data_IF_566231021292
#
_entry.id   IF_566231021292
#
_cell.length_a   1.000
_cell.length_b   1.000
_cell.length_c   1.000
_cell.angle_alpha   90.00
_cell.angle_beta   90.00
_cell.angle_gamma   90.00
#
_symmetry.space_group_name_H-M   'P 1'
#
loop_
_entity.id
_entity.type
_entity.pdbx_description
1 polymer ?
#
# COMPACT_ATOMS: atom_id res chain seq x y z
N UNK A 1 -2.26 11.92 -13.77
CA UNK A 1 -1.21 11.89 -12.66
C UNK A 1 -1.26 12.80 -11.57
N UNK A 2 -0.72 14.59 -12.40
CA UNK A 2 -1.10 15.65 -11.30
C UNK A 2 -2.99 15.27 -10.18
N UNK A 3 -3.43 15.52 -11.30
CA UNK A 3 -4.99 15.71 -10.60
C UNK A 3 -5.44 14.51 -9.73
N UNK A 4 -4.88 13.07 -9.81
CA UNK A 4 -4.46 12.40 -8.91
C UNK A 4 -3.80 12.65 -7.55
N UNK A 5 -3.11 13.04 -7.94
CA UNK A 5 -2.32 13.81 -6.47
C UNK A 5 -2.91 14.77 -5.58
N UNK A 6 -3.11 15.67 -6.42
CA UNK A 6 -3.84 16.67 -6.01
C UNK A 6 -5.39 16.36 -5.18
N UNK A 7 -5.94 15.51 -6.08
CA UNK A 7 -7.49 14.76 -5.36
C UNK A 7 -7.31 14.08 -4.01
N UNK A 8 -6.36 13.63 -4.19
CA UNK A 8 -5.97 12.59 -2.85
C UNK A 8 -5.38 13.52 -1.62
N UNK A 9 -4.38 14.35 -1.94
CA UNK A 9 -4.11 15.13 -1.12
C UNK A 9 -4.89 16.38 -0.39
N UNK A 10 -5.78 16.88 -1.15
CA UNK A 10 -7.35 17.83 -1.15
C UNK A 10 -7.95 16.85 -0.17
N UNK A 11 -8.15 15.80 -0.44
CA UNK A 11 -8.95 14.12 0.43
C UNK A 11 -8.65 14.44 1.59
N UNK A 12 -7.26 14.72 2.41
CA UNK A 12 -6.74 14.53 3.82
C UNK A 12 -6.25 13.39 3.78
N UNK A 13 -5.32 12.58 2.81
CA UNK A 13 -4.51 11.50 3.17
C UNK A 13 -3.14 12.59 3.75
N UNK A 14 -2.06 11.25 4.57
CA UNK A 14 -1.53 11.32 5.42
C UNK A 14 -0.06 11.45 4.55
N UNK A 15 0.11 10.50 3.53
CA UNK A 15 1.31 10.63 2.46
C UNK A 15 0.39 9.59 1.70
N UNK A 16 1.71 9.48 0.68
CA UNK A 16 1.82 9.20 -0.87
C UNK A 16 2.61 7.79 -0.90
N UNK A 17 1.70 6.72 -1.12
CA UNK A 17 2.38 5.70 -1.78
C UNK A 17 2.75 5.91 -3.53
N UNK A 18 4.05 5.75 -3.89
CA UNK A 18 4.18 5.86 -5.32
C UNK A 18 5.00 4.48 -5.65
N UNK A 19 4.56 4.27 -6.89
CA UNK A 19 5.88 2.87 -7.22
C UNK A 19 4.89 1.46 -6.56
N UNK A 20 3.71 1.55 -5.49
CA UNK A 20 3.06 0.39 -5.31
C UNK A 20 2.31 -0.64 -6.45
N UNK A 21 1.52 -1.35 -5.90
CA UNK A 21 1.19 -2.73 -6.82
C UNK A 21 0.50 -1.84 -7.79
N UNK A 22 -0.63 -0.52 -7.31
CA UNK A 22 -2.00 0.42 -7.46
C UNK A 22 -1.18 1.42 -8.73
N UNK A 23 -0.29 1.27 -8.73
CA UNK A 23 0.85 2.52 -9.60
C UNK A 23 1.84 1.55 -10.69
N UNK A 24 1.01 -0.08 -11.39
CA UNK A 24 1.67 -0.78 -11.73
C UNK A 24 3.13 -0.64 -12.38
N UNK A 25 4.06 -0.69 -10.91
CA UNK A 25 5.82 -0.71 -11.00
C UNK A 25 5.92 -1.87 -11.97
N UNK A 26 5.31 -2.84 -11.89
CA UNK A 26 5.89 -4.18 -12.21
C UNK A 26 5.74 -3.68 -14.35
N UNK A 27 4.97 -3.19 -14.74
CA UNK A 27 4.45 -2.94 -16.26
C UNK A 27 5.79 -1.31 -16.71
N UNK A 28 6.54 -1.17 -16.08
CA UNK A 28 6.97 0.33 -15.88
C UNK A 28 8.85 -0.05 -16.20
N UNK A 29 9.04 0.58 -17.43
CA UNK A 29 10.76 0.38 -17.52
C UNK A 29 11.77 1.17 -16.09
N UNK A 30 12.75 1.08 -16.36
CA UNK A 30 13.78 2.07 -15.24
C UNK A 30 13.50 3.55 -15.52
N UNK A 31 13.53 3.71 -16.52
CA UNK A 31 13.42 4.76 -17.33
C UNK A 31 12.19 5.53 -16.62
N UNK A 32 11.15 5.30 -16.93
CA UNK A 32 9.74 5.93 -16.88
C UNK A 32 9.46 5.23 -14.80
N UNK A 33 9.53 4.75 -14.59
CA UNK A 33 10.14 4.80 -12.85
C UNK A 33 10.73 6.02 -12.77
N UNK A 34 11.43 6.20 -13.29
CA UNK A 34 12.33 7.82 -13.15
C UNK A 34 11.48 8.92 -12.98
N UNK A 35 10.94 8.95 -13.97
CA UNK A 35 9.76 10.11 -14.75
C UNK A 35 8.99 10.77 -13.95
N UNK A 36 8.45 8.92 -13.43
CA UNK A 36 7.14 9.36 -12.69
C UNK A 36 7.67 9.29 -11.48
N UNK A 37 8.86 9.09 -10.48
CA UNK A 37 9.20 9.41 -9.33
C UNK A 37 9.49 11.05 -9.54
N UNK A 38 10.15 11.35 -10.08
CA UNK A 38 10.65 13.15 -10.26
C UNK A 38 9.01 14.11 -10.43
N UNK A 39 8.11 13.26 -11.23
CA UNK A 39 7.12 14.29 -11.68
C UNK A 39 6.05 13.90 -10.12
N UNK A 40 6.36 12.78 -9.69
CA UNK A 40 5.24 12.72 -8.01
C UNK A 40 6.06 13.81 -6.96
N UNK A 41 7.40 13.59 -6.95
CA UNK A 41 7.60 14.47 -6.03
C UNK A 41 7.91 16.37 -6.63
N UNK A 42 7.49 16.88 -8.05
CA UNK A 42 7.25 17.82 -8.68
C UNK A 42 6.12 18.77 -8.08
N UNK A 43 4.87 17.00 -8.11
CA UNK A 43 3.68 17.53 -7.82
C UNK A 43 3.36 17.98 -6.36
N UNK A 44 3.89 16.60 -5.68
CA UNK A 44 3.68 16.82 -4.20
C UNK A 44 4.66 18.37 -3.51
N UNK A 45 5.69 18.85 -4.04
CA UNK A 45 6.33 19.64 -3.45
C UNK A 45 6.28 19.83 -2.27
N UNK A 46 6.43 18.99 -1.34
CA UNK A 46 6.25 18.86 -0.43
C UNK A 46 5.62 18.62 0.86
N UNK A 47 4.11 18.75 0.33
CA UNK A 47 2.49 19.05 1.03
C UNK A 47 2.48 18.12 1.61
N UNK A 48 3.15 16.48 1.51
CA UNK A 48 3.00 15.10 2.27
C UNK A 48 4.05 14.27 2.19
N UNK A 49 4.40 13.44 3.16
CA UNK A 49 5.55 12.54 2.95
C UNK A 49 5.22 11.63 1.72
N UNK A 50 6.16 11.11 0.83
CA UNK A 50 6.82 10.21 0.38
C UNK A 50 6.84 9.03 0.52
N UNK A 51 6.19 8.13 0.10
CA UNK A 51 6.87 6.14 0.38
C UNK A 51 7.11 5.74 -0.94
N UNK A 52 8.36 5.51 -1.46
CA UNK A 52 8.48 4.72 -2.75
C UNK A 52 8.50 2.99 -2.56
N UNK A 53 7.76 2.82 -3.47
CA UNK A 53 7.78 0.84 -3.51
C UNK A 53 8.69 0.50 -4.26
N UNK A 54 9.86 0.10 -3.50
CA UNK A 54 11.06 -0.68 -4.10
C UNK A 54 11.31 -2.17 -3.74
N UNK A 55 10.44 -3.17 -4.29
CA UNK A 55 10.71 -4.66 -3.78
C UNK A 55 10.50 -5.46 -4.90
N UNK A 56 10.56 -7.08 -4.69
CA UNK A 56 10.81 -8.14 -5.51
C UNK A 56 11.46 -9.18 -5.29
N UNK A 57 11.24 -10.58 -5.99
CA UNK A 57 11.69 -11.70 -5.71
C UNK A 57 13.34 -12.17 -5.91
N UNK A 58 14.26 -11.27 -6.23
CA UNK A 58 15.25 -11.26 -6.35
C UNK A 58 16.40 -10.39 -5.53
N UNK A 59 16.46 -10.69 -3.88
CA UNK A 59 17.26 -9.35 -2.85
C UNK A 59 18.30 -8.64 -3.74
N UNK A 60 19.34 -9.45 -4.52
CA UNK A 60 19.99 -8.37 -5.07
C UNK A 60 19.82 -7.43 -6.42
N UNK A 61 18.69 -7.66 -6.57
CA UNK A 61 18.18 -6.57 -7.35
C UNK A 61 17.12 -5.32 -7.12
N UNK A 62 16.81 -5.81 -5.97
CA UNK A 62 16.35 -4.78 -4.70
C UNK A 62 17.03 -3.88 -3.83
N UNK A 63 18.48 -4.51 -4.00
CA UNK A 63 19.38 -3.51 -3.65
C UNK A 63 20.28 -2.83 -4.63
N UNK A 64 20.11 -3.13 -5.92
CA UNK A 64 20.64 -2.34 -6.82
C UNK A 64 19.39 -1.53 -7.15
N UNK A 65 18.36 -1.89 -7.17
CA UNK A 65 16.97 -0.63 -6.95
C UNK A 65 16.67 0.60 -5.95
N UNK A 66 17.55 0.00 -4.66
CA UNK A 66 17.28 0.98 -3.39
C UNK A 66 18.78 2.24 -4.39
N UNK A 67 20.07 1.98 -4.74
CA UNK A 67 21.42 2.10 -4.71
C UNK A 67 21.16 3.26 -6.14
N UNK A 68 19.92 2.66 -6.83
CA UNK A 68 19.79 3.57 -8.75
C UNK A 68 18.61 4.76 -8.19
N UNK A 69 17.56 4.61 -7.66
CA UNK A 69 16.73 5.17 -7.60
C UNK A 69 17.33 6.87 -6.87
N UNK A 70 17.28 7.81 -7.40
CA UNK A 70 17.59 8.87 -6.02
C UNK A 70 16.48 9.08 -5.03
N UNK A 71 16.44 8.79 -4.23
CA UNK A 71 16.25 9.06 -2.09
C UNK A 71 15.88 9.93 -2.13
N UNK A 72 16.34 10.90 -2.37
CA UNK A 72 16.27 12.58 -2.09
C UNK A 72 14.57 13.12 -1.96
N UNK A 73 14.24 13.41 -0.49
CA UNK A 73 12.66 13.71 -0.44
C UNK A 73 11.57 12.26 -0.67
N UNK A 74 12.30 10.96 -0.24
CA UNK A 74 11.66 9.72 -0.24
C UNK A 74 11.62 9.31 1.23
N UNK A 75 10.73 9.58 1.95
CA UNK A 75 10.71 9.38 3.77
C UNK A 75 11.08 7.59 3.99
N UNK A 76 10.34 6.93 3.51
CA UNK A 76 10.39 5.54 3.80
C UNK A 76 10.23 4.76 2.18
N UNK A 77 10.89 3.53 2.35
CA UNK A 77 10.56 2.54 1.34
C UNK A 77 9.34 1.68 1.60
N UNK A 78 8.29 0.81 0.55
CA UNK A 78 7.82 -0.24 0.56
C UNK A 78 8.06 -1.23 -0.01
N UNK A 79 8.60 -2.70 0.75
CA UNK A 79 8.97 -3.63 0.10
C UNK A 79 8.02 -4.68 0.30
N UNK A 80 7.59 -4.89 -0.50
CA UNK A 80 6.47 -6.64 -0.83
C UNK A 80 7.51 -7.66 -0.31
N UNK A 81 6.67 -8.72 0.28
CA UNK A 81 7.57 -9.91 0.02
C UNK A 81 8.32 -10.79 -0.94
N UNK A 82 9.45 -11.29 -1.15
CA UNK A 82 9.39 -12.07 -2.63
C UNK A 82 8.40 -12.78 -2.79
N UNK A 83 7.89 -12.89 -4.52
CA UNK A 83 6.95 -13.71 -4.90
C UNK A 83 7.09 -14.94 -5.94
N UNK A 84 6.56 -15.28 -6.02
CA UNK A 84 6.61 -16.88 -7.46
C UNK A 84 7.64 -17.63 -6.67
N UNK A 85 8.53 -17.79 -6.56
CA UNK A 85 9.96 -18.51 -6.20
C UNK A 85 9.70 -19.07 -4.38
N UNK A 86 8.52 -17.97 -3.43
CA UNK A 86 8.18 -18.70 -2.45
C UNK A 86 9.34 -19.36 -1.35
N UNK A 87 10.61 -18.40 -0.86
CA UNK A 87 10.94 -18.41 0.08
C UNK A 87 10.58 -18.69 1.42
N UNK A 88 11.59 -19.94 1.97
CA UNK A 88 10.81 -19.89 3.45
C UNK A 88 11.11 -18.90 4.14
N UNK A 89 10.21 -18.84 5.71
CA UNK A 89 10.54 -17.93 6.52
C UNK A 89 12.00 -17.30 7.09
N UNK A 90 13.06 -18.24 7.20
CA UNK A 90 14.17 -18.13 6.67
C UNK A 90 14.63 -17.25 5.51
N UNK A 91 14.40 -17.43 4.46
CA UNK A 91 14.72 -17.25 3.16
C UNK A 91 14.43 -15.48 3.18
N UNK A 92 12.96 -15.26 3.58
CA UNK A 92 12.25 -14.17 4.00
C UNK A 92 13.12 -13.49 4.93
N UNK A 93 13.11 -13.61 6.12
CA UNK A 93 14.16 -13.20 7.51
C UNK A 93 15.47 -12.20 6.51
N UNK A 94 16.12 -13.01 5.47
CA UNK A 94 17.28 -13.12 5.22
C UNK A 94 17.46 -11.91 4.24
N UNK A 95 16.17 -12.04 3.36
CA UNK A 95 15.63 -11.25 2.69
C UNK A 95 15.70 -9.72 2.82
N UNK A 96 15.54 -9.64 3.94
CA UNK A 96 14.74 -8.45 4.76
C UNK A 96 16.12 -8.06 5.38
N UNK A 97 16.66 -8.46 6.03
CA UNK A 97 17.83 -8.16 6.48
C UNK A 97 18.91 -7.53 5.42
N UNK A 98 19.22 -8.29 4.43
CA UNK A 98 20.20 -8.19 3.49
C UNK A 98 19.49 -6.57 3.10
N UNK A 99 17.84 -6.15 2.65
CA UNK A 99 17.70 -5.12 2.11
C UNK A 99 17.78 -3.74 3.44
N UNK A 100 17.67 -4.20 4.76
CA UNK A 100 17.94 -3.52 5.61
C UNK A 100 19.58 -2.89 6.14
N UNK A 101 20.17 -3.63 5.52
CA UNK A 101 21.60 -3.35 5.68
C UNK A 101 22.11 -1.90 4.67
N UNK A 102 21.34 -2.36 3.05
CA UNK A 102 22.13 -1.86 2.14
C UNK A 102 20.71 -0.50 2.29
N UNK A 103 19.54 -0.05 2.69
CA UNK A 103 18.69 1.09 2.56
C UNK A 103 18.91 1.87 4.29
N UNK A 104 19.46 2.87 3.64
CA UNK A 104 19.67 4.08 4.47
C UNK A 104 18.17 4.85 5.21
N UNK A 105 16.90 4.61 4.37
CA UNK A 105 15.48 4.77 5.13
C UNK A 105 15.10 3.79 5.52
N UNK A 106 13.53 4.72 6.39
CA UNK A 106 12.68 3.55 7.09
C UNK A 106 12.31 2.65 6.11
N UNK A 107 11.94 1.25 6.47
CA UNK A 107 11.34 0.16 5.19
C UNK A 107 9.99 0.00 5.95
N UNK A 108 9.21 -0.20 5.35
CA UNK A 108 7.39 -0.78 5.89
C UNK A 108 7.85 -1.99 4.70
N UNK A 109 7.81 -3.17 5.66
CA UNK A 109 7.93 -4.98 4.85
C UNK A 109 6.19 -4.88 4.58
N UNK A 110 6.19 -5.71 3.06
CA UNK A 110 4.68 -5.48 2.43
C UNK A 110 4.15 -7.34 2.58
N UNK A 111 3.19 -7.59 3.35
CA UNK A 111 3.03 -8.80 3.49
C UNK A 111 1.31 -8.89 2.62
N UNK A 112 1.34 -9.67 1.42
CA UNK A 112 0.25 -9.84 0.88
C UNK A 112 0.12 -11.46 0.04
N UNK A 113 -0.22 -12.15 0.94
CA UNK A 113 0.10 -13.69 0.11
C UNK A 113 -0.77 -14.05 -0.79
N UNK A 114 -2.01 -13.72 -0.97
CA UNK A 114 -2.61 -13.61 -2.53
C UNK A 114 -2.52 -13.09 -3.63
N UNK A 115 -1.06 -12.04 -3.57
CA UNK A 115 -0.30 -11.45 -4.86
C UNK A 115 1.27 -12.51 -4.92
N UNK A 116 1.75 -12.80 -3.99
CA UNK A 116 3.07 -13.29 -3.94
C UNK A 116 3.07 -14.93 -3.75
N UNK A 117 2.05 -15.38 -3.29
CA UNK A 117 1.86 -17.00 -3.11
C UNK A 117 3.17 -17.52 -2.01
N UNK A 118 3.40 -16.31 -0.95
CA UNK A 118 4.42 -16.30 0.13
C UNK A 118 3.86 -15.17 1.26
N UNK A 119 3.79 -16.00 2.80
CA UNK A 119 3.19 -15.23 3.72
C UNK A 119 4.58 -14.98 4.86
N UNK A 120 4.85 -13.59 5.05
CA UNK A 120 5.37 -13.14 6.07
C UNK A 120 4.74 -13.69 7.68
N UNK A 121 5.26 -14.54 8.62
CA UNK A 121 4.69 -15.06 9.67
C UNK A 121 4.54 -14.52 10.35
N UNK A 122 3.65 -13.87 11.22
CA UNK A 122 3.93 -13.26 12.66
C UNK A 122 5.12 -12.89 13.47
N UNK A 123 5.95 -14.48 13.61
CA UNK A 123 7.46 -14.99 14.00
C UNK A 123 8.17 -13.77 13.18
N UNK A 124 8.10 -14.56 12.01
CA UNK A 124 8.99 -13.53 11.26
C UNK A 124 9.16 -11.89 11.19
N UNK A 125 7.92 -11.62 11.38
CA UNK A 125 7.58 -10.00 11.34
C UNK A 125 8.00 -9.21 12.49
N UNK A 126 7.91 -10.08 13.72
CA UNK A 126 7.84 -9.72 15.18
C UNK A 126 9.76 -9.69 14.89
N UNK A 127 10.38 -11.16 14.43
CA UNK A 127 11.84 -10.71 14.98
C UNK A 127 12.45 -9.88 13.67
N UNK A 128 12.01 -9.44 12.45
CA UNK A 128 12.62 -8.43 11.60
C UNK A 128 12.59 -7.24 12.50
N UNK A 129 10.96 -6.59 13.42
CA UNK A 129 10.64 -5.76 13.86
C UNK A 129 12.24 -5.22 15.37
N UNK A 130 12.23 -6.21 15.81
CA UNK A 130 13.14 -6.36 17.14
C UNK A 130 14.79 -5.93 16.42
N UNK A 131 14.93 -6.69 15.42
CA UNK A 131 16.64 -6.71 15.27
C UNK A 131 16.84 -5.95 14.23
N UNK A 132 16.35 -4.92 13.63
CA UNK A 132 16.48 -3.90 12.68
C UNK A 132 15.90 -2.95 12.64
N UNK A 133 16.63 -1.99 13.46
CA UNK A 133 15.47 -0.49 13.92
C UNK A 133 15.10 0.15 12.94
N UNK A 134 15.74 0.06 11.27
CA UNK A 134 15.25 0.67 10.03
C UNK A 134 14.17 -0.12 9.57
N UNK A 135 13.97 -1.05 10.24
CA UNK A 135 12.34 -1.92 9.72
C UNK A 135 11.33 -1.27 10.57
N UNK A 136 10.72 -0.68 10.31
CA UNK A 136 9.36 0.13 11.01
C UNK A 136 8.13 0.21 11.25
N UNK A 137 7.45 -0.64 10.33
CA UNK A 137 6.26 -0.93 10.34
C UNK A 137 6.35 -2.13 8.89
N UNK A 138 4.90 -2.77 8.99
CA UNK A 138 4.58 -3.50 7.86
C UNK A 138 3.37 -3.17 7.37
N UNK A 139 3.02 -3.32 6.08
CA UNK A 139 1.93 -3.77 5.39
C UNK A 139 1.17 -4.80 5.43
N UNK A 140 0.00 -5.09 6.06
CA UNK A 140 -0.33 -6.53 6.54
C UNK A 140 -2.24 -6.52 5.62
N UNK A 141 -2.13 -7.39 4.60
CA UNK A 141 -2.73 -7.71 3.58
C UNK A 141 -3.17 -8.85 3.51
N UNK A 142 -2.84 -9.99 3.90
CA UNK A 142 -3.35 -10.92 4.61
C UNK A 142 -4.68 -11.61 4.20
N UNK A 143 -5.36 -10.65 5.16
CA UNK A 143 -6.66 -11.01 5.38
C UNK A 143 -6.75 -11.89 6.68
N UNK A 144 -6.02 -12.30 7.32
CA UNK A 144 -5.56 -13.54 8.69
C UNK A 144 -5.67 -12.55 9.51
N UNK A 145 -6.79 -11.93 10.66
CA UNK A 145 -7.32 -11.39 11.60
C UNK A 145 -6.25 -12.49 13.10
N UNK A 146 -6.06 -13.37 13.09
CA UNK A 146 -5.15 -13.92 13.49
C UNK A 146 -3.47 -13.90 13.52
N UNK A 147 -3.06 -13.63 12.67
CA UNK A 147 -1.90 -13.31 11.97
C UNK A 147 -1.61 -11.91 12.92
N UNK A 148 -2.55 -10.95 12.48
CA UNK A 148 -2.79 -9.43 12.27
C UNK A 148 -2.58 -9.27 13.88
N UNK A 149 -3.66 -9.88 14.83
CA UNK A 149 -3.66 -9.75 16.40
C UNK A 149 -2.29 -10.04 17.03
N UNK A 150 -1.87 -11.05 16.42
CA UNK A 150 -0.21 -11.85 17.06
C UNK A 150 0.61 -11.01 16.70
N UNK A 151 0.77 -10.18 15.45
CA UNK A 151 1.72 -8.84 15.24
C UNK A 151 1.54 -8.03 16.37
N UNK A 152 0.14 -7.69 16.35
CA UNK A 152 -0.32 -6.65 17.42
C UNK A 152 0.09 -6.48 18.42
N UNK A 153 -0.23 -7.57 19.54
CA UNK A 153 0.24 -7.95 20.71
C UNK A 153 1.99 -8.78 20.86
N UNK A 154 2.22 -8.52 20.07
CA UNK A 154 4.19 -9.71 19.97
C UNK A 154 4.93 -8.68 19.58
N UNK A 155 4.45 -7.30 18.78
CA UNK A 155 5.49 -6.11 18.02
C UNK A 155 6.23 -5.08 19.00
N UNK A 156 7.00 -4.63 18.78
CA UNK A 156 8.16 -3.50 19.68
C UNK A 156 6.94 -2.55 19.34
N UNK A 157 7.15 -1.70 20.81
CA UNK A 157 6.19 -0.37 20.70
C UNK A 157 6.09 1.02 19.74
N UNK A 158 7.58 0.77 19.14
CA UNK A 158 8.23 1.75 18.04
C UNK A 158 7.69 1.28 16.83
N UNK A 159 7.17 -0.47 16.75
CA UNK A 159 6.73 -0.65 14.85
C UNK A 159 5.50 -0.49 14.79
N UNK A 160 4.92 -0.61 13.79
CA UNK A 160 3.61 0.16 13.30
C UNK A 160 2.77 -1.16 12.55
N UNK A 161 2.08 -1.07 12.53
CA UNK A 161 1.11 -2.16 11.68
C UNK A 161 0.09 -1.52 10.60
N UNK A 162 0.34 -1.74 10.03
CA UNK A 162 -0.56 -0.84 8.23
C UNK A 162 -1.68 -1.59 7.72
N UNK A 163 -2.82 -1.33 7.85
CA UNK A 163 -3.76 -2.32 7.09
C UNK A 163 -3.01 -2.08 5.33
N UNK A 164 -3.35 -3.08 4.41
CA UNK A 164 -3.28 -3.25 3.31
C UNK A 164 -4.93 -3.75 2.77
N UNK A 165 -5.85 -3.64 3.38
CA UNK A 165 -7.24 -4.21 2.78
C UNK A 165 -8.05 -3.02 3.67
N UNK A 166 -8.25 -2.70 2.18
CA UNK A 166 -9.63 -1.54 2.65
C UNK A 166 -10.72 -1.73 3.58
N UNK A 167 -11.28 -2.99 3.09
CA UNK A 167 -12.50 -3.73 3.82
C UNK A 167 -12.36 -4.08 5.72
N UNK A 168 -11.22 -4.29 5.67
CA UNK A 168 -10.71 -4.71 6.98
C UNK A 168 -9.98 -3.83 7.53
N UNK A 169 -9.60 -2.60 7.51
CA UNK A 169 -9.03 -1.08 7.65
C UNK A 169 -9.60 -0.87 9.44
N UNK A 170 -10.97 -0.84 9.60
CA UNK A 170 -11.82 -0.97 10.43
C UNK A 170 -11.27 -1.46 11.48
N UNK A 171 -11.98 -2.67 11.38
CA UNK A 171 -11.65 -4.15 12.29
C UNK A 171 -10.39 -3.93 12.83
N UNK A 172 -8.98 -3.90 11.97
CA UNK A 172 -7.64 -3.96 12.36
C UNK A 172 -7.12 -2.30 12.79
N UNK A 173 -8.11 -1.33 12.67
CA UNK A 173 -7.50 -0.16 13.73
C UNK A 173 -8.21 -0.79 15.10
N UNK A 174 -9.34 -0.80 15.19
CA UNK A 174 -9.71 -1.71 16.61
C UNK A 174 -9.01 -2.60 17.61
N UNK A 175 -8.18 -2.82 16.90
CA UNK A 175 -7.71 -4.19 17.46
C UNK A 175 -6.38 -3.40 17.56
N UNK A 176 -5.87 -2.59 17.51
CA UNK A 176 -4.29 -1.51 17.81
C UNK A 176 -3.26 -1.56 16.30
N UNK A 177 -4.22 -1.76 14.95
CA UNK A 177 -3.68 -1.54 13.77
C UNK A 177 -3.63 0.28 13.98
N UNK A 178 -2.39 1.09 13.21
CA UNK A 178 -2.14 2.39 13.08
C UNK A 178 -2.53 3.04 12.03
N UNK A 179 -3.28 2.67 11.30
CA UNK A 179 -3.43 3.24 9.82
C UNK A 179 -3.87 2.09 8.82
N UNK A 180 -3.58 2.64 7.52
CA UNK A 180 -3.74 2.05 6.16
C UNK A 180 -2.89 2.55 4.97
N UNK A 181 -2.53 1.75 4.12
CA UNK A 181 -1.77 1.88 2.76
C UNK A 181 -3.52 1.45 1.56
N UNK A 182 -4.24 2.30 1.50
CA UNK A 182 -5.25 2.18 1.00
C UNK A 182 -5.28 2.36 -0.78
N UNK A 183 -6.23 1.43 -1.26
CA UNK A 183 -6.60 1.70 -2.47
C UNK A 183 -7.73 2.35 -2.84
N UNK A 184 -9.09 2.38 -1.98
CA UNK A 184 -10.04 3.25 -2.20
C UNK A 184 -9.52 4.47 -1.35
N UNK A 185 -9.13 5.07 -0.66
CA UNK A 185 -8.88 6.99 -0.84
C UNK A 185 -8.47 7.18 -2.10
N UNK A 186 -8.11 6.35 -3.05
CA UNK A 186 -7.49 7.13 -4.39
C UNK A 186 -8.82 7.38 -5.26
N UNK A 187 -9.99 7.02 -5.32
CA UNK A 187 -11.18 7.25 -5.31
C UNK A 187 -11.95 8.14 -4.47
N UNK A 188 -12.24 7.81 -3.08
CA UNK A 188 -12.96 8.40 -1.98
C UNK A 188 -11.92 8.95 -0.87
N UNK A 189 -10.88 9.67 -1.35
CA UNK A 189 -9.45 10.62 -0.10
C UNK A 189 -10.48 10.45 1.01
N UNK A 190 -11.15 11.74 0.69
CA UNK A 190 -11.45 12.40 1.77
C UNK A 190 -13.10 11.56 3.44
N UNK A 191 -13.57 10.61 2.50
CA UNK A 191 -14.71 9.87 3.62
C UNK A 191 -13.47 8.77 3.90
N UNK A 192 -12.39 7.89 3.11
CA UNK A 192 -11.58 7.27 3.93
C UNK A 192 -10.48 8.10 4.83
N UNK A 193 -10.65 8.60 4.50
CA UNK A 193 -9.36 9.58 5.66
C UNK A 193 -10.20 9.84 6.73
N UNK A 194 -11.38 10.28 6.68
CA UNK A 194 -12.29 10.49 7.82
C UNK A 194 -12.17 9.78 8.89
N UNK A 195 -13.22 8.42 8.29
CA UNK A 195 -13.00 6.93 8.43
C UNK A 195 -12.18 6.73 9.36
N UNK A 196 -10.83 6.49 8.63
CA UNK A 196 -9.65 6.35 9.83
C UNK A 196 -9.45 6.87 10.91
N UNK A 197 -9.30 8.60 10.53
CA UNK A 197 -9.47 9.58 12.01
C UNK A 197 -10.23 9.53 13.16
N UNK A 198 -11.46 8.64 12.58
CA UNK A 198 -12.81 8.57 13.49
C UNK A 198 -12.32 7.14 14.34
N UNK A 199 -11.58 6.46 13.49
CA UNK A 199 -11.80 4.93 14.16
C UNK A 199 -10.21 5.38 15.07
N UNK A 200 -9.06 5.97 15.21
CA UNK A 200 -7.66 6.34 15.24
C UNK A 200 -7.92 7.51 16.82
N UNK A 201 -9.73 7.89 16.85
CA UNK A 201 -9.94 8.81 17.95
C UNK A 201 -10.77 8.16 18.34
N UNK A 202 -11.45 6.91 18.41
CA UNK A 202 -12.37 5.97 19.52
C UNK A 202 -13.90 6.38 18.56
N UNK A 203 -14.10 7.46 17.97
CA UNK A 203 -15.10 7.65 17.43
C UNK A 203 -16.04 6.67 16.39
N UNK A 204 -16.23 6.02 17.26
CA UNK A 204 -16.78 4.65 16.15
C UNK A 204 -18.07 4.49 15.51
N UNK A 205 -19.25 5.20 15.69
CA UNK A 205 -20.24 5.84 15.15
C UNK A 205 -19.83 6.45 14.38
N UNK A 206 -19.36 7.26 13.62
CA UNK A 206 -18.90 8.09 12.80
C UNK A 206 -18.12 7.33 11.63
N UNK A 207 -16.84 6.29 12.47
CA UNK A 207 -16.00 5.89 11.77
C UNK A 207 -17.33 4.39 11.02
N UNK A 208 -17.98 4.39 11.45
CA UNK A 208 -19.06 2.83 10.90
C UNK A 208 -19.85 3.35 10.33
N UNK A 209 -20.07 4.71 10.29
CA UNK A 209 -20.99 5.04 9.29
C UNK A 209 -20.21 5.74 8.07
N UNK A 210 -19.76 6.16 7.84
CA UNK A 210 -18.41 6.12 6.85
C UNK A 210 -18.06 4.89 5.84
N UNK A 211 -17.43 3.53 6.91
CA UNK A 211 -17.56 2.27 6.30
C UNK A 211 -18.63 1.67 5.69
N UNK A 212 -19.62 1.76 6.32
CA UNK A 212 -20.90 1.32 5.72
C UNK A 212 -21.43 2.13 4.15
N UNK A 213 -20.71 3.08 4.16
CA UNK A 213 -21.21 4.16 2.84
C UNK A 213 -20.19 3.83 2.05
N UNK A 214 -18.81 3.31 2.28
CA UNK A 214 -17.90 2.53 0.87
C UNK A 214 -18.19 1.12 0.68
N UNK A 215 -18.29 0.49 1.70
CA UNK A 215 -18.73 -0.67 1.65
C UNK A 215 -18.92 -1.36 0.33
N UNK A 216 -19.88 -0.74 -0.61
CA UNK A 216 -20.23 -1.61 -1.94
C UNK A 216 -19.80 -0.97 -2.62
N UNK A 217 -18.23 -0.22 -2.36
CA UNK A 217 -17.26 -0.04 -3.64
C UNK A 217 -16.33 -1.02 -3.17
N UNK A 218 -16.09 -1.85 -2.00
CA UNK A 218 -14.66 -2.26 -2.03
C UNK A 218 -14.22 -3.52 -2.91
N UNK A 219 -16.01 -4.25 -3.58
CA UNK A 219 -15.61 -5.21 -3.97
C UNK A 219 -15.22 -5.10 -5.75
N UNK A 220 -16.49 -3.84 -5.97
CA UNK A 220 -15.97 -3.78 -7.67
C UNK A 220 -14.52 -3.37 -8.04
N UNK A 221 -13.97 -2.24 -6.86
CA UNK A 221 -12.52 -2.01 -6.97
C UNK A 221 -11.28 -2.99 -7.33
N UNK A 222 -11.74 -4.37 -7.20
CA UNK A 222 -10.65 -5.40 -7.00
C UNK A 222 -11.02 -6.53 -7.85
N UNK A 223 -12.77 -6.76 -8.28
CA UNK A 223 -12.68 -8.01 -8.89
C UNK A 223 -12.64 -8.48 -10.02
N UNK A 224 -12.27 -7.35 -10.90
CA UNK A 224 -11.03 -7.50 -11.97
C UNK A 224 -9.78 -7.46 -11.84
N UNK A 225 -9.58 -7.56 -10.35
CA UNK A 225 -7.99 -7.13 -10.28
C UNK A 225 -7.83 -5.22 -9.88
N UNK A 226 -6.50 -5.23 -9.65
CA UNK A 226 -6.10 -3.89 -9.07
C UNK A 226 -4.87 -3.55 -9.74
N UNK A 227 -4.66 -2.44 -10.64
CA UNK A 227 -5.86 -1.43 -10.49
C UNK A 227 -6.80 -1.13 -11.23
N UNK A 228 -7.49 -1.96 -11.80
CA UNK A 228 -8.36 -1.63 -13.25
C UNK A 228 -9.46 -1.41 -12.47
N UNK A 229 -10.14 -1.80 -11.39
CA UNK A 229 -11.73 -1.46 -11.00
C UNK A 229 -11.30 0.25 -10.30
N UNK A 230 -10.25 0.42 -9.71
CA UNK A 230 -10.06 2.03 -9.24
C UNK A 230 -9.67 2.65 -10.34
N UNK A 231 -9.12 2.29 -11.35
CA UNK A 231 -8.85 3.35 -12.26
C UNK A 231 -10.23 3.54 -13.16
N UNK A 232 -10.75 2.17 -13.06
CA UNK A 232 -12.90 2.74 -13.85
C UNK A 232 -13.45 3.74 -13.20
N UNK A 233 -13.47 3.52 -11.84
CA UNK A 233 -14.14 4.17 -10.53
C UNK A 233 -13.19 5.68 -10.79
N UNK A 234 -11.91 6.06 -11.00
CA UNK A 234 -11.44 7.30 -11.19
C UNK A 234 -11.88 8.26 -12.64
N UNK A 235 -11.65 7.45 -13.40
CA UNK A 235 -12.60 7.78 -14.98
C UNK A 235 -14.21 8.22 -14.76
N UNK A 236 -14.38 7.82 -13.91
CA UNK A 236 -16.29 7.93 -13.82
C UNK A 236 -16.08 9.19 -13.26
N UNK A 237 -15.40 9.44 -12.24
CA UNK A 237 -15.39 10.49 -11.26
C UNK A 237 -14.27 11.93 -11.89
N UNK A 238 -13.87 11.82 -13.41
CA UNK A 238 -13.19 12.47 -13.94
C UNK A 238 -11.68 12.90 -13.83
N UNK A 239 -11.17 12.01 -12.80
CA UNK A 239 -9.89 11.66 -11.93
C UNK A 239 -8.60 11.69 -13.06
N UNK A 240 -8.45 10.75 -13.68
CA UNK A 240 -7.88 9.92 -14.45
C UNK A 240 -8.43 9.18 -15.61
N UNK A 241 -7.59 8.87 -16.79
CA UNK A 241 -8.34 7.50 -17.72
C UNK A 241 -7.91 6.50 -17.10
N UNK A 242 -9.22 5.41 -17.22
CA UNK A 242 -8.90 4.11 -17.06
C UNK A 242 -7.82 3.16 -17.65
N UNK A 243 -6.66 3.57 -18.44
CA UNK A 243 -5.95 2.92 -19.06
C UNK A 243 -5.17 2.18 -18.26
N UNK A 244 -4.68 0.97 -18.42
CA UNK A 244 -3.79 -0.01 -17.73
C UNK A 244 -2.82 -0.36 -19.24
N UNK A 245 -1.65 -1.19 -18.59
CA UNK A 245 -0.75 -1.61 -19.44
C UNK A 245 -1.06 -3.33 -19.66
N UNK A 246 -0.97 -3.86 -20.18
CA UNK A 246 -0.55 -5.34 -20.33
C UNK A 246 0.62 -5.76 -19.50
N UNK A 247 -0.01 -7.18 -18.84
CA UNK A 247 -1.43 -8.50 -19.05
C UNK A 247 -2.47 -7.91 -18.69
N UNK A 248 -2.64 -6.51 -17.73
CA UNK A 248 -4.04 -5.85 -17.74
C UNK A 248 -4.28 -5.61 -18.79
N UNK A 249 -5.85 -5.47 -18.84
CA UNK A 249 -7.12 -4.88 -19.66
C UNK A 249 -8.16 -4.01 -19.02
N UNK A 250 -8.34 -2.72 -19.97
CA UNK A 250 -9.36 -2.57 -19.10
C UNK A 250 -10.77 -2.61 -18.44
N UNK A 251 -11.21 -2.72 -17.16
CA UNK A 251 -12.33 -3.02 -16.32
C UNK A 251 -13.67 -2.98 -17.73
N UNK A 252 -14.15 -4.38 -17.23
CA UNK A 252 -15.85 -4.49 -18.44
C UNK A 252 -16.55 -3.52 -17.92
N UNK A 253 -17.54 -3.41 -19.09
CA UNK A 253 -18.68 -2.93 -18.91
C UNK A 253 -19.38 -3.03 -17.18
N UNK A 254 -19.19 -4.14 -16.75
CA UNK A 254 -20.21 -4.66 -15.98
C UNK A 254 -19.52 -3.97 -14.67
N UNK A 255 -18.25 -4.07 -14.01
CA UNK A 255 -17.67 -3.06 -13.32
C UNK A 255 -17.55 -1.87 -13.42
N UNK A 256 -17.82 -1.43 -14.55
CA UNK A 256 -17.82 0.44 -15.15
C UNK A 256 -18.98 0.70 -14.87
N UNK A 257 -20.11 0.22 -14.95
CA UNK A 257 -21.95 0.39 -14.63
C UNK A 257 -21.53 0.00 -13.29
N UNK A 258 -20.89 -0.23 -12.09
CA UNK A 258 -21.25 -0.46 -10.93
C UNK A 258 -20.97 0.76 -10.37
N UNK A 259 -20.15 1.76 -11.24
CA UNK A 259 -20.07 3.35 -11.14
C UNK A 259 -20.50 3.67 -11.39
N UNK A 260 -21.64 3.71 -11.78
CA UNK A 260 -22.89 4.97 -12.16
C UNK A 260 -23.72 5.40 -11.22
N UNK A 261 -23.77 5.09 -10.22
CA UNK A 261 -24.49 5.05 -9.04
C UNK A 261 -23.42 5.92 -8.10
N UNK A 262 -22.56 6.87 -8.12
CA UNK A 262 -21.65 8.04 -7.59
C UNK A 262 -22.35 9.13 -8.34
#
# INVERSE_FOLDING_TARGET
LESLINHVIKGGIDYLVIMGTTGESGSLSRTEKIEVINFCKKINDNRVPIVLGIGGNNTSQVISDIDFFDLEGITAILSVSPYYNKPTQEGIYQHYKSISKACVLPIIIYNVPGRTSSNISAYTTIRLAREFKNIVAIKEASGDMSQIMTIIKEKPSSFVLLSGDDALTLPIIYMGGEGVISVVAQAFPKKFSSMVNFSLSDNKDAANKLHYQLYDFYAPLYDEGNPVGVKACLEHLGICKAAVRLPLVKASDIIFNQFKIL
#
